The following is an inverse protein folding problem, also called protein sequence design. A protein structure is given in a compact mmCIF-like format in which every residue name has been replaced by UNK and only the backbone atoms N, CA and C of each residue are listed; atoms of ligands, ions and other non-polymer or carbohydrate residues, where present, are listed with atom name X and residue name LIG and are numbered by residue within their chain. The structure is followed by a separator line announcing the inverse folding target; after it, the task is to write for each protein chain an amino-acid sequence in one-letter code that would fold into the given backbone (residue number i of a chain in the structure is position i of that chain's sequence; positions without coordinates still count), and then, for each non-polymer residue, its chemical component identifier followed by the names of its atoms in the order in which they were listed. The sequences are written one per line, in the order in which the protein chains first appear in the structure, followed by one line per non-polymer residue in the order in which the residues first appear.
data_IF_625389613240
#
_entry.id   IF_625389613240
#
_cell.length_a   1.000
_cell.length_b   1.000
_cell.length_c   1.000
_cell.angle_alpha   90.00
_cell.angle_beta   90.00
_cell.angle_gamma   90.00
#
_symmetry.space_group_name_H-M   'P 1'
#
loop_
_entity.id
_entity.type
_entity.pdbx_description
1 polymer ?
#
# COMPACT_ATOMS: atom_id res chain seq x y z
N UNK A 1 26.83 -10.48 -19.40
CA UNK A 1 27.23 -10.52 -17.91
C UNK A 1 26.81 -11.92 -17.89
N UNK A 2 27.31 -12.49 -17.14
CA UNK A 2 27.20 -13.60 -16.34
C UNK A 2 26.88 -13.68 -14.74
N UNK A 3 25.70 -14.07 -14.33
CA UNK A 3 25.56 -14.14 -13.04
C UNK A 3 25.45 -15.73 -12.25
N UNK A 4 26.37 -15.39 -11.31
CA UNK A 4 26.54 -16.81 -10.09
C UNK A 4 25.28 -17.44 -10.54
N UNK A 5 24.01 -17.18 -10.28
CA UNK A 5 22.53 -17.97 -10.28
C UNK A 5 21.54 -17.23 -11.00
N UNK A 6 20.55 -18.41 -11.42
CA UNK A 6 19.90 -17.52 -12.13
C UNK A 6 19.07 -16.08 -11.79
N UNK A 7 18.61 -15.12 -12.78
CA UNK A 7 18.22 -13.83 -12.63
C UNK A 7 16.29 -14.07 -12.37
N UNK A 8 16.26 -14.01 -11.36
CA UNK A 8 14.61 -14.00 -11.30
C UNK A 8 13.92 -12.65 -12.02
N UNK A 9 12.72 -12.93 -12.22
CA UNK A 9 11.67 -12.02 -12.77
C UNK A 9 11.45 -10.95 -11.75
N UNK A 10 11.83 -9.58 -12.25
CA UNK A 10 11.11 -8.59 -11.05
C UNK A 10 9.87 -8.86 -10.67
N UNK A 11 9.01 -8.59 -9.71
CA UNK A 11 7.68 -8.17 -9.52
C UNK A 11 7.32 -6.71 -10.10
N UNK A 12 5.40 -7.12 -10.41
CA UNK A 12 5.33 -6.76 -11.50
C UNK A 12 3.98 -6.51 -11.06
N UNK A 13 2.67 -5.61 -11.49
CA UNK A 13 1.69 -5.76 -11.35
C UNK A 13 1.27 -4.89 -12.93
N UNK A 14 -0.30 -5.86 -13.00
CA UNK A 14 -1.01 -5.98 -14.31
C UNK A 14 -0.91 -4.43 -14.55
N UNK A 15 -0.82 -3.97 -16.06
CA UNK A 15 -2.14 -2.52 -16.49
C UNK A 15 -3.10 -3.15 -16.70
N UNK A 16 -4.22 -2.55 -16.35
CA UNK A 16 -5.86 -2.10 -16.39
C UNK A 16 -5.83 -1.85 -17.70
N UNK A 17 -6.45 -2.49 -18.95
CA UNK A 17 -6.50 -2.57 -20.69
C UNK A 17 -5.80 -2.85 -21.34
N UNK A 18 -4.59 -3.42 -20.57
CA UNK A 18 -3.68 -3.77 -21.29
C UNK A 18 -3.20 -4.90 -21.32
N UNK A 19 -1.88 -5.87 -21.75
CA UNK A 19 -1.36 -7.17 -21.18
C UNK A 19 0.20 -6.92 -20.71
N UNK A 20 0.33 -5.46 -20.89
CA UNK A 20 1.35 -4.92 -20.14
C UNK A 20 1.18 -4.79 -18.96
N UNK A 21 3.05 -5.64 -18.20
CA UNK A 21 3.49 -5.12 -16.85
C UNK A 21 3.95 -4.14 -16.55
N UNK A 22 3.56 -3.36 -15.19
CA UNK A 22 4.18 -2.68 -14.20
C UNK A 22 5.72 -3.02 -13.47
N UNK A 23 7.09 -3.07 -13.65
CA UNK A 23 7.35 -3.79 -12.81
C UNK A 23 8.21 -2.77 -11.42
N UNK A 24 7.54 -3.43 -10.22
CA UNK A 24 8.09 -2.74 -9.24
C UNK A 24 9.36 -2.77 -8.48
N UNK A 25 9.45 -1.98 -8.42
CA UNK A 25 11.26 -1.73 -8.11
C UNK A 25 11.18 -1.56 -6.49
N UNK A 26 10.39 -0.84 -5.84
CA UNK A 26 10.48 -0.64 -4.18
C UNK A 26 8.89 -0.09 -4.20
N UNK A 27 8.86 -0.37 -2.58
CA UNK A 27 7.14 -0.22 -2.24
C UNK A 27 7.65 0.28 -0.87
N UNK A 28 7.09 1.94 -0.86
CA UNK A 28 6.54 2.75 0.27
C UNK A 28 6.09 2.43 0.23
N UNK A 29 5.54 2.63 2.17
CA UNK A 29 4.33 2.99 2.67
C UNK A 29 4.43 3.77 3.82
N UNK A 30 3.33 5.16 3.78
CA UNK A 30 2.98 6.22 4.13
C UNK A 30 2.69 4.95 5.75
N UNK A 31 3.05 5.68 6.90
CA UNK A 31 2.29 5.84 8.24
C UNK A 31 1.35 6.88 8.78
N UNK A 32 -0.01 6.41 8.89
CA UNK A 32 -0.97 7.32 10.10
C UNK A 32 -1.48 8.68 9.45
N UNK A 33 -1.42 8.10 7.76
CA UNK A 33 -2.46 9.00 6.91
C UNK A 33 -3.80 9.87 6.69
N UNK A 34 -4.53 9.13 7.50
CA UNK A 34 -5.92 9.62 7.74
C UNK A 34 -5.88 10.17 9.32
N UNK A 35 -6.65 11.04 9.83
CA UNK A 35 -7.03 11.63 11.06
C UNK A 35 -7.84 10.57 11.83
N UNK A 36 -8.78 10.15 11.83
CA UNK A 36 -9.08 9.07 12.33
C UNK A 36 -8.14 7.85 12.83
N UNK A 37 -7.42 7.46 11.90
CA UNK A 37 -6.75 6.43 11.85
C UNK A 37 -5.45 6.64 12.51
N UNK A 38 -5.11 7.81 13.15
CA UNK A 38 -4.48 8.38 13.78
C UNK A 38 -4.53 8.90 15.44
N UNK A 39 -5.83 9.12 15.18
CA UNK A 39 -6.83 8.70 16.58
C UNK A 39 -6.50 7.29 16.98
N UNK A 40 -7.05 6.96 16.68
CA UNK A 40 -7.05 5.32 16.43
C UNK A 40 -5.86 4.57 17.40
N UNK A 41 -4.97 5.36 16.69
CA UNK A 41 -3.07 5.11 17.45
C UNK A 41 -2.41 5.47 17.74
N UNK A 42 -3.58 6.26 18.50
CA UNK A 42 -2.95 7.67 19.68
C UNK A 42 -1.62 8.60 19.70
N UNK A 43 -2.30 8.83 18.17
CA UNK A 43 -1.37 10.13 17.06
C UNK A 43 -2.10 11.47 17.51
N UNK A 44 -2.04 12.95 17.42
CA UNK A 44 -2.96 14.04 17.64
C UNK A 44 -1.71 14.55 16.37
N UNK A 45 -2.54 15.59 15.81
CA UNK A 45 -2.22 16.79 14.10
C UNK A 45 -1.47 15.93 13.24
N UNK A 46 -0.76 16.87 12.27
CA UNK A 46 -0.09 17.04 11.37
C UNK A 46 1.41 16.31 11.52
N UNK A 47 1.80 15.72 12.26
CA UNK A 47 3.11 15.39 12.36
C UNK A 47 3.63 15.25 10.60
N UNK A 48 4.46 15.23 11.06
CA UNK A 48 5.44 14.89 9.71
C UNK A 48 5.26 13.49 8.79
N UNK A 49 5.30 13.14 7.41
CA UNK A 49 4.94 11.82 7.16
C UNK A 49 5.87 11.33 7.42
N UNK A 50 6.01 9.93 8.12
CA UNK A 50 6.87 9.25 7.95
C UNK A 50 6.82 7.84 7.02
N UNK A 51 7.49 7.10 6.68
CA UNK A 51 7.72 6.07 5.70
C UNK A 51 8.44 5.00 6.30
N UNK A 52 7.64 3.72 5.87
CA UNK A 52 8.54 2.33 6.19
C UNK A 52 8.54 2.06 4.41
N UNK A 53 9.32 0.20 4.68
CA UNK A 53 9.57 -0.26 2.83
C UNK A 53 9.01 -1.81 3.27
N UNK A 54 8.41 -1.99 2.14
CA UNK A 54 7.87 -3.64 2.08
C UNK A 54 9.46 -3.73 0.95
N UNK A 55 9.62 -5.30 0.81
CA UNK A 55 10.06 -5.68 -0.55
C UNK A 55 8.85 -5.97 -1.90
N UNK A 56 9.38 -5.64 -2.86
CA UNK A 56 8.36 -5.47 -3.85
C UNK A 56 8.31 -7.13 -4.24
N UNK A 57 9.19 -8.10 -3.18
CA UNK A 57 8.51 -9.44 -3.77
C UNK A 57 7.41 -9.43 -2.72
N UNK A 58 7.06 -8.96 -1.67
CA UNK A 58 5.70 -9.01 -0.70
C UNK A 58 4.53 -8.63 -1.53
N UNK A 59 4.12 -8.11 -2.88
CA UNK A 59 3.16 -8.08 -4.15
C UNK A 59 2.54 -9.71 -4.02
N UNK A 60 1.38 -9.24 -3.81
CA UNK A 60 0.38 -10.25 -4.39
C UNK A 60 -0.45 -9.43 -5.43
N UNK A 61 -0.19 -9.76 -6.69
CA UNK A 61 -0.55 -9.05 -7.89
C UNK A 61 -2.29 -9.58 -8.43
N UNK A 62 -3.55 -8.87 -8.32
CA UNK A 62 -5.01 -9.02 -8.71
C UNK A 62 -5.04 -9.88 -7.19
N UNK A 63 -4.55 -9.69 -5.91
CA UNK A 63 -4.75 -10.71 -4.88
C UNK A 63 -5.31 -11.74 -4.80
N UNK A 64 -6.30 -12.27 -4.63
CA UNK A 64 -6.98 -13.85 -4.90
C UNK A 64 -6.39 -14.46 -3.18
N UNK A 65 -5.94 -15.59 -3.26
CA UNK A 65 -5.37 -16.28 -1.67
C UNK A 65 -4.17 -15.98 -1.32
N UNK A 66 -4.16 -15.43 -0.18
CA UNK A 66 -3.49 -14.72 0.67
C UNK A 66 -3.26 -15.43 2.29
N UNK A 67 -1.44 -16.27 2.36
CA UNK A 67 -2.26 -17.38 3.16
C UNK A 67 -1.88 -16.35 4.34
N UNK A 68 -2.00 -16.92 6.10
CA UNK A 68 -2.03 -16.44 6.78
C UNK A 68 -0.77 -16.71 7.29
N UNK A 69 0.21 -15.46 7.69
CA UNK A 69 1.58 -15.41 7.86
C UNK A 69 1.90 -16.33 9.46
N UNK A 70 2.99 -17.05 9.03
CA UNK A 70 3.94 -17.22 10.61
C UNK A 70 4.03 -16.43 11.66
N UNK A 71 4.12 -16.92 12.78
CA UNK A 71 4.81 -16.17 13.95
C UNK A 71 3.87 -14.90 14.40
N UNK A 72 2.53 -14.88 13.88
CA UNK A 72 1.34 -14.13 14.65
C UNK A 72 0.36 -14.17 15.01
N UNK A 73 0.13 -13.94 15.81
CA UNK A 73 -1.57 -14.08 16.30
C UNK A 73 -2.73 -12.67 16.34
N UNK A 74 -2.25 -12.01 15.32
CA UNK A 74 -2.51 -10.79 15.02
C UNK A 74 -2.60 -10.26 13.64
N UNK A 75 -3.45 -10.61 12.89
CA UNK A 75 -2.59 -10.46 11.35
C UNK A 75 -4.11 -9.37 10.99
N UNK A 76 -3.72 -8.26 10.76
CA UNK A 76 -4.34 -6.87 10.41
C UNK A 76 -4.29 -6.61 8.94
N UNK A 77 -5.64 -6.02 8.31
CA UNK A 77 -5.92 -5.59 6.84
C UNK A 77 -5.56 -3.97 7.31
N UNK A 78 -5.19 -3.33 6.02
CA UNK A 78 -5.17 -1.90 6.08
C UNK A 78 -5.28 -1.27 4.34
N UNK A 79 -6.60 -1.19 3.95
CA UNK A 79 -7.08 -0.69 2.68
C UNK A 79 -6.47 0.62 2.48
N UNK A 80 -5.76 0.93 1.45
CA UNK A 80 -4.66 2.06 1.18
C UNK A 80 -4.66 2.34 -0.45
N UNK A 81 -4.96 3.47 -0.98
CA UNK A 81 -4.62 3.46 -2.37
C UNK A 81 -3.24 3.67 -2.40
N UNK A 82 -2.65 2.87 -3.71
CA UNK A 82 -1.43 2.45 -3.95
C UNK A 82 -1.16 3.77 -5.16
N UNK A 83 0.20 4.36 -5.16
CA UNK A 83 0.68 5.13 -6.65
C UNK A 83 1.56 4.80 -6.74
N UNK A 84 1.56 4.38 -8.61
CA UNK A 84 3.09 3.80 -9.15
C UNK A 84 3.81 5.35 -9.90
N UNK A 85 4.71 5.29 -9.64
CA UNK A 85 6.05 6.49 -9.90
C UNK A 85 6.69 5.83 -11.55
N UNK A 86 6.26 6.78 -12.57
CA UNK A 86 6.77 6.15 -14.32
C UNK A 86 7.98 7.57 -14.42
N UNK A 87 8.11 8.50 -13.62
CA UNK A 87 9.10 9.49 -14.37
C UNK A 87 10.19 9.17 -13.11
N UNK A 88 11.40 9.43 -13.32
CA UNK A 88 12.62 9.71 -11.66
C UNK A 88 12.27 10.94 -11.42
N UNK A 89 12.71 11.07 -10.42
CA UNK A 89 12.73 12.62 -9.51
C UNK A 89 13.25 12.56 -8.28
N UNK A 90 13.77 13.94 -8.29
CA UNK A 90 14.35 14.62 -6.77
C UNK A 90 13.78 15.35 -6.47
N UNK A 91 13.35 16.13 -5.30
CA UNK A 91 12.67 17.17 -4.42
C UNK A 91 11.86 17.68 -5.56
N UNK A 92 10.46 16.24 -5.93
CA UNK A 92 9.56 17.01 -6.66
C UNK A 92 8.97 18.35 -6.08
N UNK A 93 8.35 19.27 -6.28
CA UNK A 93 7.54 20.21 -5.85
C UNK A 93 6.33 19.71 -5.46
N UNK A 94 5.33 19.89 -4.87
CA UNK A 94 4.19 18.74 -4.66
C UNK A 94 3.38 19.75 -6.31
N UNK A 95 3.10 20.95 -6.73
CA UNK A 95 2.46 20.61 -8.09
C UNK A 95 3.04 20.33 -9.37
N UNK A 96 4.10 19.63 -9.13
CA UNK A 96 4.90 18.70 -10.16
C UNK A 96 4.51 17.23 -10.04
N UNK A 97 4.04 17.06 -8.91
CA UNK A 97 3.96 15.20 -8.42
C UNK A 97 3.63 14.56 -9.62
N UNK A 98 2.07 15.52 -9.70
CA UNK A 98 1.37 14.40 -10.85
C UNK A 98 1.56 14.13 -12.39
N UNK A 99 2.77 14.76 -12.85
CA UNK A 99 3.27 14.50 -13.64
C UNK A 99 4.84 12.92 -13.92
N UNK A 100 4.78 13.17 -12.51
CA UNK A 100 6.01 11.60 -12.40
C UNK A 100 4.92 10.13 -12.13
N UNK A 101 3.61 10.80 -12.00
CA UNK A 101 2.41 9.50 -11.34
C UNK A 101 2.07 8.56 -12.65
N UNK A 102 2.78 6.98 -12.96
CA UNK A 102 1.60 6.27 -13.90
C UNK A 102 0.51 5.91 -13.68
N UNK A 103 0.26 5.53 -12.36
CA UNK A 103 -1.48 4.93 -12.28
C UNK A 103 -1.79 5.19 -10.69
N UNK A 104 -2.58 4.33 -10.71
CA UNK A 104 -3.08 4.34 -9.39
C UNK A 104 -3.44 2.76 -8.95
N UNK A 105 -3.50 2.14 -7.97
CA UNK A 105 -4.48 0.60 -7.74
C UNK A 105 -5.01 0.49 -5.96
N UNK A 106 -6.00 0.07 -5.93
CA UNK A 106 -6.16 -0.54 -4.21
C UNK A 106 -5.28 -1.61 -4.06
N UNK A 107 -5.04 -1.05 -3.14
CA UNK A 107 -3.81 -2.22 -2.43
C UNK A 107 -4.11 -2.16 -0.66
N UNK A 108 -3.67 -3.46 0.08
CA UNK A 108 -3.26 -4.17 1.00
C UNK A 108 -2.20 -3.82 1.89
N UNK A 109 -2.01 -2.87 2.70
CA UNK A 109 -0.68 -2.89 3.35
C UNK A 109 -1.33 -3.93 4.78
N UNK A 110 -0.89 -5.41 4.52
CA UNK A 110 -0.91 -6.53 5.78
C UNK A 110 -0.09 -6.36 6.29
N UNK A 111 -0.44 -6.42 7.90
CA UNK A 111 0.53 -6.16 9.26
C UNK A 111 0.01 -7.03 9.77
N UNK A 112 1.55 -8.22 10.55
CA UNK A 112 1.40 -8.62 11.98
C UNK A 112 1.62 -7.99 13.21
N UNK A 113 0.46 -7.32 13.41
CA UNK A 113 0.03 -6.34 14.83
C UNK A 113 0.82 -6.55 15.61
N UNK A 114 1.33 -7.59 16.16
CA UNK A 114 1.71 -8.12 17.42
C UNK A 114 3.14 -7.53 17.43
N UNK A 115 3.75 -8.57 16.32
CA UNK A 115 4.92 -7.91 16.04
C UNK A 115 5.55 -6.49 15.86
N UNK A 116 4.94 -6.00 14.93
CA UNK A 116 4.71 -3.73 14.92
C UNK A 116 4.65 -3.45 15.85
N UNK A 117 3.90 -4.01 17.15
CA UNK A 117 3.52 -3.29 18.43
C UNK A 117 4.95 -3.66 19.13
N UNK A 118 5.70 -5.12 19.41
CA UNK A 118 7.04 -5.02 19.97
C UNK A 118 8.11 -4.18 18.98
N UNK A 119 8.10 -3.76 18.11
CA UNK A 119 8.24 -2.99 17.18
C UNK A 119 8.79 -1.87 17.77
N UNK A 120 7.50 -1.02 18.31
CA UNK A 120 7.11 0.45 18.69
C UNK A 120 7.53 0.07 20.22
N UNK A 121 6.75 -0.93 20.86
CA UNK A 121 7.50 -0.83 22.42
C UNK A 121 8.91 -0.46 22.31
N UNK A 122 10.03 -1.24 21.65
CA UNK A 122 11.20 -1.35 21.81
C UNK A 122 12.21 -0.53 21.10
N UNK A 123 11.38 0.68 20.16
CA UNK A 123 12.07 1.21 19.25
C UNK A 123 12.97 0.47 18.25
N UNK A 124 12.03 -0.71 17.68
CA UNK A 124 13.14 -1.33 17.09
C UNK A 124 12.18 -1.11 15.34
N UNK A 125 13.03 -1.41 14.07
CA UNK A 125 12.49 -1.53 12.90
C UNK A 125 11.05 -2.48 13.27
N UNK A 126 10.43 -1.94 12.12
CA UNK A 126 8.87 -2.77 11.91
C UNK A 126 8.84 -4.06 10.80
N UNK A 127 10.14 -4.48 10.57
CA UNK A 127 10.19 -5.07 9.41
C UNK A 127 9.58 -6.53 9.63
N UNK A 128 9.45 -7.14 10.51
CA UNK A 128 8.77 -8.02 11.14
C UNK A 128 7.36 -8.06 11.15
N UNK A 129 6.51 -6.79 11.50
CA UNK A 129 5.88 -6.75 10.99
C UNK A 129 4.93 -5.94 10.11
N UNK A 130 5.93 -5.50 9.35
CA UNK A 130 5.15 -4.85 8.03
C UNK A 130 5.95 -5.57 6.63
N UNK A 131 7.01 -6.12 6.54
CA UNK A 131 7.83 -6.25 5.08
C UNK A 131 7.72 -7.95 5.54
N UNK A 132 6.29 -8.93 5.40
CA UNK A 132 7.07 -10.09 5.00
C UNK A 132 6.22 -10.68 3.69
N UNK A 133 6.74 -12.03 3.20
CA UNK A 133 5.79 -12.36 2.30
C UNK A 133 4.49 -12.54 2.12
N UNK A 134 3.55 -12.11 0.85
CA UNK A 134 2.39 -11.51 0.71
C UNK A 134 1.51 -10.52 1.49
N UNK A 135 2.32 -9.52 1.86
CA UNK A 135 2.26 -8.34 3.12
C UNK A 135 1.86 -7.31 1.98
N UNK A 136 1.53 -7.21 0.27
CA UNK A 136 1.27 -5.96 0.24
C UNK A 136 0.35 -6.85 -1.44
N UNK A 137 -1.15 -7.57 -0.90
CA UNK A 137 -1.86 -7.84 -2.02
C UNK A 137 -2.03 -6.36 -3.06
N UNK A 138 -2.03 -6.35 -3.89
CA UNK A 138 -2.60 -4.64 -4.91
C UNK A 138 -3.31 -5.38 -6.10
N UNK A 139 -4.28 -4.97 -6.99
CA UNK A 139 -4.87 -4.47 -7.66
C UNK A 139 -4.38 -4.29 -8.84
N UNK A 140 -4.90 -4.53 -10.29
CA UNK A 140 -3.96 -4.01 -11.37
C UNK A 140 -4.04 -2.25 -11.52
N UNK A 141 -2.98 -1.60 -11.85
CA UNK A 141 -2.65 -0.36 -12.14
C UNK A 141 -3.38 -0.04 -12.94
N UNK A 142 -4.65 1.12 -12.98
CA UNK A 142 -5.01 1.89 -13.57
C UNK A 142 -4.47 3.15 -13.90
N UNK A 143 -3.93 3.59 -15.49
CA UNK A 143 -3.44 4.69 -15.75
C UNK A 143 -4.05 6.04 -15.27
N UNK A 144 -3.11 7.05 -14.86
CA UNK A 144 -3.72 8.05 -14.79
C UNK A 144 -4.20 9.01 -15.81
N UNK A 145 -3.70 8.40 -17.09
CA UNK A 145 -4.12 9.20 -18.39
C UNK A 145 -5.57 8.42 -18.74
N UNK A 146 -6.24 7.26 -17.79
CA UNK A 146 -7.33 6.98 -17.78
C UNK A 146 -8.51 7.82 -16.73
N UNK A 147 -8.14 7.86 -15.82
CA UNK A 147 -8.87 8.48 -14.38
C UNK A 147 -8.54 9.58 -14.17
N UNK A 148 -7.55 10.44 -14.76
CA UNK A 148 -6.42 11.60 -14.10
C UNK A 148 -6.44 11.32 -12.45
N UNK A 149 -6.37 12.26 -11.63
CA UNK A 149 -5.38 11.68 -10.28
C UNK A 149 -6.65 12.25 -9.43
N UNK A 150 -6.67 10.81 -8.94
CA UNK A 150 -8.03 10.97 -7.66
C UNK A 150 -7.89 11.47 -6.34
N UNK A 151 -7.99 12.67 -5.95
CA UNK A 151 -8.07 13.12 -4.58
C UNK A 151 -9.27 13.30 -4.29
N UNK A 152 -10.10 12.46 -4.22
CA UNK A 152 -11.60 12.27 -3.49
C UNK A 152 -12.71 11.32 -4.22
N UNK A 153 -13.21 10.83 -3.36
CA UNK A 153 -13.74 9.21 -3.72
C UNK A 153 -13.93 8.33 -2.31
N UNK A 154 -14.61 7.40 -2.46
CA UNK A 154 -15.14 6.82 -1.35
C UNK A 154 -13.73 5.79 -1.20
N UNK A 155 -13.12 5.33 -0.01
CA UNK A 155 -12.06 3.84 0.25
C UNK A 155 -12.68 3.34 1.36
N UNK A 156 -13.20 2.10 0.84
CA UNK A 156 -13.71 1.12 1.88
C UNK A 156 -13.25 -0.23 1.93
N UNK A 157 -13.82 -0.66 3.01
CA UNK A 157 -13.29 -1.95 3.04
C UNK A 157 -14.14 -2.95 3.63
N UNK A 158 -14.73 -4.11 3.17
CA UNK A 158 -15.46 -4.85 3.34
C UNK A 158 -14.60 -5.99 4.27
N UNK A 159 -15.37 -7.57 5.41
CA UNK A 159 -15.00 -8.77 5.67
C UNK A 159 -15.82 -9.67 6.01
N UNK A 160 -15.73 -10.51 5.18
CA UNK A 160 -17.08 -10.69 4.99
C UNK A 160 -18.62 -10.42 4.81
N UNK A 161 -18.58 -9.80 3.71
CA UNK A 161 -19.61 -8.30 3.38
C UNK A 161 -19.84 -7.12 4.71
N UNK A 162 -19.14 -7.54 5.67
CA UNK A 162 -19.43 -5.98 6.52
C UNK A 162 -18.42 -5.59 6.84
N UNK A 163 -18.60 -4.11 6.22
CA UNK A 163 -17.97 -3.01 6.10
C UNK A 163 -17.22 -2.72 7.60
N UNK A 164 -16.14 -1.98 7.07
CA UNK A 164 -15.08 -2.56 8.02
C UNK A 164 -14.16 -0.92 8.30
N UNK A 165 -13.74 -0.60 6.74
CA UNK A 165 -13.28 1.02 6.60
C UNK A 165 -13.84 1.72 5.43
N UNK A 166 -14.16 2.65 5.94
CA UNK A 166 -14.82 3.76 5.37
C UNK A 166 -14.24 4.93 5.62
N UNK A 167 -13.59 6.04 4.26
CA UNK A 167 -13.40 7.17 4.45
C UNK A 167 -13.80 7.75 3.10
N UNK A 168 -13.11 8.84 3.02
CA UNK A 168 -12.96 9.61 1.61
C UNK A 168 -11.51 9.98 1.37
N UNK A 169 -10.73 9.81 -0.17
CA UNK A 169 -9.48 10.50 -0.38
C UNK A 169 -8.68 11.40 0.11
N UNK A 170 -9.76 12.52 0.30
CA UNK A 170 -9.64 14.02 0.95
C UNK A 170 -9.37 14.05 2.49
N UNK A 171 -9.67 12.94 3.04
CA UNK A 171 -9.28 12.50 4.48
C UNK A 171 -7.86 12.78 4.82
N UNK A 172 -7.22 12.30 3.65
CA UNK A 172 -5.89 11.92 3.60
C UNK A 172 -5.00 13.27 4.46
N UNK A 173 -4.23 13.42 5.60
CA UNK A 173 -4.05 14.37 6.06
C UNK A 173 -2.34 14.51 5.23
N UNK A 174 -1.73 13.73 4.56
CA UNK A 174 -0.57 14.52 3.19
C UNK A 174 -1.43 13.83 2.31
N UNK A 175 -1.78 14.68 1.48
CA UNK A 175 -2.33 14.02 -0.30
C UNK A 175 -0.87 13.63 -1.04
N UNK A 176 -1.71 12.91 -2.22
CA UNK A 176 -0.44 12.21 -2.54
C UNK A 176 0.61 13.31 -2.99
N UNK A 177 0.25 14.38 -3.92
CA UNK A 177 1.61 15.17 -4.52
C UNK A 177 2.56 15.65 -3.34
N UNK A 178 2.06 15.06 -1.90
CA UNK A 178 2.34 15.88 -0.50
C UNK A 178 3.30 14.88 -0.17
N UNK A 179 3.05 13.72 -0.34
CA UNK A 179 3.28 12.57 -0.08
C UNK A 179 5.07 12.50 -0.93
N UNK A 180 4.77 12.70 -2.07
CA UNK A 180 5.79 12.73 -3.26
C UNK A 180 7.00 13.60 -2.74
N UNK A 181 6.43 15.08 -2.64
CA UNK A 181 7.16 15.98 -2.90
C UNK A 181 8.15 15.41 -1.16
N UNK A 182 7.33 15.14 -0.17
CA UNK A 182 8.08 14.63 0.84
C UNK A 182 9.36 13.59 0.89
N UNK A 183 8.64 12.44 0.30
CA UNK A 183 9.64 11.27 0.04
C UNK A 183 10.90 11.74 -0.88
N UNK A 184 10.58 12.49 -1.62
CA UNK A 184 11.43 12.88 -2.60
C UNK A 184 13.03 13.63 -2.16
N UNK A 185 12.58 14.40 -1.06
CA UNK A 185 13.36 14.92 -0.31
C UNK A 185 14.79 14.02 -0.03
N UNK A 186 14.24 12.79 0.28
CA UNK A 186 15.28 11.96 1.29
C UNK A 186 15.80 10.83 -0.19
N UNK A 187 14.71 10.41 -0.85
CA UNK A 187 14.80 9.34 -2.46
C UNK A 187 15.19 10.00 -3.28
N UNK A 188 15.50 10.07 -4.65
CA UNK A 188 15.32 10.10 -5.76
C UNK A 188 14.39 8.93 -6.03
N UNK A 189 13.29 9.14 -6.19
CA UNK A 189 12.34 8.17 -6.96
C UNK A 189 12.73 7.85 -8.40
N UNK A 190 12.19 6.47 -8.64
CA UNK A 190 12.37 5.67 -10.00
C UNK A 190 11.55 4.62 -10.39
N UNK A 191 11.10 5.20 -12.24
CA UNK A 191 10.20 4.50 -12.64
C UNK A 191 10.02 2.96 -11.95
N UNK A 192 8.91 2.36 -11.69
CA UNK A 192 8.44 1.25 -10.89
C UNK A 192 8.56 1.55 -9.00
N UNK A 193 9.14 2.78 -8.57
CA UNK A 193 8.68 2.84 -7.19
C UNK A 193 6.98 2.92 -7.18
N UNK A 194 6.69 2.32 -6.28
CA UNK A 194 5.17 2.43 -5.14
C UNK A 194 4.94 2.83 -4.26
N UNK A 195 4.18 3.58 -3.97
CA UNK A 195 3.58 4.37 -2.59
C UNK A 195 2.28 3.94 -2.18
N UNK A 196 2.22 3.01 -0.92
CA UNK A 196 1.24 2.78 -0.53
C UNK A 196 0.88 3.67 0.72
N UNK A 197 -0.51 4.63 0.15
CA UNK A 197 -0.64 6.24 0.78
C UNK A 197 -0.82 5.85 2.13
N UNK A 198 -1.57 5.34 2.84
CA UNK A 198 -2.03 5.21 4.21
C UNK A 198 -3.21 4.95 4.23
N UNK A 199 -3.58 4.15 5.16
CA UNK A 199 -5.22 3.68 5.65
C UNK A 199 -6.04 4.40 6.39
N UNK A 200 -7.31 4.56 6.08
CA UNK A 200 -8.22 4.82 6.76
C UNK A 200 -8.57 4.12 8.29
N UNK A 201 -9.29 4.91 9.45
CA UNK A 201 -9.81 3.99 10.50
C UNK A 201 -10.45 2.57 10.51
N UNK A 202 -10.64 1.92 11.17
CA UNK A 202 -11.27 0.61 11.23
C UNK A 202 -10.30 -0.50 10.63
N UNK A 203 -9.13 -0.30 11.33
CA UNK A 203 -8.44 -1.66 11.22
C UNK A 203 -9.07 -2.62 11.68
N UNK A 204 -8.45 -3.95 11.29
CA UNK A 204 -9.06 -4.76 12.26
C UNK A 204 -8.18 -6.81 11.97
N UNK A 205 -8.53 -7.46 13.24
CA UNK A 205 -7.77 -8.71 12.35
C UNK A 205 -8.82 -9.53 11.47
N UNK A 206 -8.00 -10.56 10.76
CA UNK A 206 -8.68 -11.45 10.07
C UNK A 206 -8.15 -12.80 10.17
N UNK A 207 -9.10 -14.01 9.66
CA UNK A 207 -8.40 -15.16 9.86
C UNK A 207 -8.94 -16.04 8.78
N UNK A 208 -8.13 -17.37 8.74
CA UNK A 208 -7.74 -18.05 7.46
C UNK A 208 -9.73 -18.57 7.23
N UNK A 209 -10.08 -18.31 6.24
CA UNK A 209 -11.41 -18.32 5.48
C UNK A 209 -12.15 -17.18 4.95
N UNK A 210 -11.49 -15.75 6.01
CA UNK A 210 -12.04 -14.61 6.11
C UNK A 210 -11.62 -13.80 4.36
N UNK A 211 -12.82 -13.81 3.83
CA UNK A 211 -13.21 -12.80 1.99
C UNK A 211 -13.23 -11.55 2.22
N UNK A 212 -11.99 -10.80 1.79
CA UNK A 212 -11.95 -9.07 2.45
C UNK A 212 -12.07 -8.87 0.43
N UNK A 213 -13.12 -7.37 0.58
CA UNK A 213 -13.20 -6.81 -0.49
C UNK A 213 -12.86 -5.04 -0.47
N UNK A 214 -11.75 -4.62 -0.80
CA UNK A 214 -11.46 -3.79 -0.74
C UNK A 214 -11.66 -2.85 -2.19
N UNK A 215 -12.29 -1.07 -2.23
CA UNK A 215 -12.97 -0.95 -3.15
C UNK A 215 -12.31 1.12 -3.17
N UNK A 216 -12.04 1.49 -4.02
CA UNK A 216 -11.75 2.82 -4.32
C UNK A 216 -12.69 3.40 -5.09
N UNK A 217 -13.29 4.19 -4.97
CA UNK A 217 -13.70 4.62 -6.67
C UNK A 217 -13.07 5.68 -7.20
N UNK A 218 -13.75 5.31 -8.32
CA UNK A 218 -12.95 5.68 -9.73
C UNK A 218 -11.65 5.02 -9.61
N UNK A 219 -10.77 4.15 -8.93
CA UNK A 219 -9.72 3.61 -9.37
C UNK A 219 -9.96 1.96 -9.67
N UNK A 220 -10.84 1.50 -8.90
CA UNK A 220 -10.80 -0.03 -8.94
C UNK A 220 -11.04 -1.10 -7.57
N UNK A 221 -11.16 -1.96 -7.39
CA UNK A 221 -11.47 -3.14 -6.10
C UNK A 221 -10.27 -3.97 -6.22
N UNK A 222 -10.15 -4.60 -5.25
CA UNK A 222 -9.15 -5.82 -4.56
C UNK A 222 -10.18 -6.96 -3.93
N UNK A 223 -9.86 -7.85 -4.19
CA UNK A 223 -10.42 -9.15 -3.70
C UNK A 223 -9.33 -10.35 -3.29
N UNK A 224 -9.57 -10.16 -2.06
CA UNK A 224 -8.84 -11.42 -1.47
C UNK A 224 -9.15 -12.77 -0.64
N UNK A 225 -8.97 -13.75 -0.60
CA UNK A 225 -9.00 -14.94 0.97
C UNK A 225 -8.37 -14.94 1.42
N UNK A 226 -8.40 -15.01 2.20
CA UNK A 226 -7.04 -15.26 3.53
C UNK A 226 -6.99 -17.07 3.64
N UNK A 227 -6.24 -17.76 2.90
CA UNK A 227 -5.73 -19.03 3.33
C UNK A 227 -5.03 -19.20 4.75
N UNK A 228 -4.96 -21.11 4.83
CA UNK A 228 -4.65 -21.11 6.05
C UNK A 228 -3.12 -20.91 5.68
N UNK A 229 -2.30 -21.41 6.62
CA UNK A 229 -0.65 -21.10 6.79
C UNK A 229 -0.19 -22.28 6.01
N UNK A 230 0.99 -21.44 5.10
CA UNK A 230 1.68 -22.70 4.36
C UNK A 230 1.91 -23.70 5.31
#
# INVERSE_FOLDING_TARGET
MNYAISIWSPPALPVAGSSDLFPVRRVFCVGRNYVEHQKEMGGDGREQPFFFIKSAHALVPLGGAVHYPPKTANYHYETELVVAIARQGRRIAAHDANAHIFGYAVGLDMTRRDLQQIGKDKGRPWDFGKNFDEAAPCSALVPAASIGHPAKGAIRLTVNGKERQRADLSDMIWSVPEQIEYLSLYYTLEPGDVIFTGTPAGVGPVNPGDALHAVIDGVGELKITIAPPL
#
